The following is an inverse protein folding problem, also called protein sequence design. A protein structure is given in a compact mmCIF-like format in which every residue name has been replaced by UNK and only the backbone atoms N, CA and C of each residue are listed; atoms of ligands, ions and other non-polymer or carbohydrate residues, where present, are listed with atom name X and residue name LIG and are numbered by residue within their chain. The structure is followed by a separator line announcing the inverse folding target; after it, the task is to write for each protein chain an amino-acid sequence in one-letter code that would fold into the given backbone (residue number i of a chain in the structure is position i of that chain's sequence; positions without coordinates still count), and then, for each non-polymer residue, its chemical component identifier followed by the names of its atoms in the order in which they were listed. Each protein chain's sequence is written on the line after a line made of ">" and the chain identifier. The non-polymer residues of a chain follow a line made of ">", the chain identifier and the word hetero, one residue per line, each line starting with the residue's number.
data_IF_962250138495
#
_entry.id   IF_962250138495
#
_cell.length_a   1.000
_cell.length_b   1.000
_cell.length_c   1.000
_cell.angle_alpha   90.00
_cell.angle_beta   90.00
_cell.angle_gamma   90.00
#
_symmetry.space_group_name_H-M   'P 1'
#
loop_
_entity.id
_entity.type
_entity.pdbx_description
1 polymer ?
#
# COMPACT_ATOMS: atom_id res chain seq x y z
N UNK A 1 -9.02 -1.98 8.74
CA UNK A 1 -7.47 -2.62 9.05
C UNK A 1 -7.12 -1.91 10.22
N UNK A 2 -5.55 -2.09 10.51
CA UNK A 2 -5.11 -1.69 11.48
C UNK A 2 -5.32 -0.29 12.31
N UNK A 3 -5.36 0.53 13.50
CA UNK A 3 -6.23 0.97 13.81
C UNK A 3 -5.11 2.26 14.38
N UNK A 4 -3.88 1.59 14.22
CA UNK A 4 -2.20 2.51 14.57
C UNK A 4 -1.04 2.61 13.47
N UNK A 5 -0.03 3.35 13.69
CA UNK A 5 0.81 3.20 12.85
C UNK A 5 1.79 1.85 13.08
N UNK A 6 2.07 1.78 14.60
CA UNK A 6 2.61 0.04 15.25
C UNK A 6 2.14 -0.69 14.79
N UNK A 7 0.59 -0.92 14.85
CA UNK A 7 -0.20 -2.62 14.01
C UNK A 7 0.15 -2.55 12.94
N UNK A 8 0.04 -1.03 11.77
CA UNK A 8 0.07 -1.43 10.05
C UNK A 8 1.63 -1.54 9.90
N UNK A 9 2.51 -1.03 10.31
CA UNK A 9 3.99 -1.66 10.25
C UNK A 9 4.25 -3.10 10.23
N UNK A 10 4.03 -3.49 11.63
CA UNK A 10 4.05 -4.97 12.32
C UNK A 10 3.25 -5.66 11.02
N UNK A 11 2.08 -5.29 10.44
CA UNK A 11 1.02 -6.13 9.27
C UNK A 11 2.18 -5.90 8.31
N UNK A 12 2.78 -4.96 7.55
CA UNK A 12 3.31 -3.95 6.59
C UNK A 12 4.80 -5.74 6.78
N UNK A 13 5.63 -5.35 7.55
CA UNK A 13 6.38 -6.43 8.02
C UNK A 13 6.03 -7.80 8.15
N UNK A 14 5.36 -8.23 8.33
CA UNK A 14 4.62 -9.64 8.19
C UNK A 14 4.37 -10.16 6.45
N UNK A 15 3.63 -9.47 5.67
CA UNK A 15 4.47 -9.80 4.54
C UNK A 15 5.43 -9.92 4.03
N UNK A 16 6.16 -8.95 4.53
CA UNK A 16 7.68 -8.83 3.95
C UNK A 16 8.31 -10.02 3.83
N UNK A 17 8.47 -10.18 5.58
CA UNK A 17 8.51 -11.93 5.99
C UNK A 17 8.07 -13.13 4.67
N UNK A 18 6.77 -12.69 4.35
CA UNK A 18 6.23 -14.12 3.82
C UNK A 18 6.63 -14.12 2.14
N UNK A 19 6.85 -12.39 1.66
CA UNK A 19 7.08 -12.60 0.04
C UNK A 19 8.25 -13.80 -0.57
N UNK A 20 9.35 -14.54 0.48
CA UNK A 20 9.82 -15.28 0.00
C UNK A 20 8.73 -17.08 -0.47
N UNK A 21 7.80 -16.53 -0.07
CA UNK A 21 6.93 -18.14 -0.02
C UNK A 21 6.10 -18.29 -0.99
N UNK A 22 5.53 -17.16 -1.51
CA UNK A 22 5.26 -16.79 -2.92
C UNK A 22 6.20 -16.74 -4.48
N UNK A 23 5.56 -18.11 -4.88
CA UNK A 23 6.02 -18.24 -6.11
C UNK A 23 5.21 -17.92 -7.20
N UNK A 24 5.88 -17.29 -8.45
CA UNK A 24 4.97 -16.67 -9.44
C UNK A 24 4.08 -14.89 -9.17
N UNK A 25 3.57 -14.46 -10.23
CA UNK A 25 2.94 -13.14 -9.75
C UNK A 25 1.79 -13.09 -8.65
N UNK A 26 1.66 -11.98 -7.64
CA UNK A 26 0.70 -12.26 -6.33
C UNK A 26 0.80 -10.83 -6.64
N UNK A 27 -0.13 -10.64 -5.77
CA UNK A 27 -1.34 -9.25 -5.33
C UNK A 27 -1.54 -9.62 -3.64
N UNK A 28 -1.35 -7.85 -3.53
CA UNK A 28 -1.89 -7.68 -2.49
C UNK A 28 -2.76 -6.91 -2.41
N UNK A 29 -4.55 -7.28 -1.67
CA UNK A 29 -5.59 -6.49 -1.65
C UNK A 29 -6.11 -6.57 -0.47
N UNK A 30 -6.07 -4.93 -0.18
CA UNK A 30 -7.30 -4.34 0.94
C UNK A 30 -7.05 -2.79 1.38
N UNK A 31 -8.10 -2.87 2.17
CA UNK A 31 -8.00 -1.18 2.61
C UNK A 31 -6.42 -0.95 3.65
N UNK A 32 -5.45 -0.31 2.60
CA UNK A 32 -4.53 0.37 3.38
C UNK A 32 -4.35 1.52 4.14
N UNK A 33 -5.62 2.38 3.35
CA UNK A 33 -6.24 3.69 4.11
C UNK A 33 -5.29 4.77 4.43
N UNK A 34 -4.20 4.48 3.19
CA UNK A 34 -2.84 5.34 2.63
C UNK A 34 -2.50 4.93 1.19
N UNK A 35 -2.61 6.32 0.48
CA UNK A 35 -2.17 6.73 -0.64
C UNK A 35 -0.95 7.08 -1.02
N UNK A 36 0.14 6.72 -2.29
CA UNK A 36 1.38 6.31 -2.27
C UNK A 36 2.08 7.91 -2.88
N UNK A 37 1.14 8.42 -3.79
CA UNK A 37 1.49 10.10 -3.76
C UNK A 37 0.78 11.18 -3.44
N UNK A 38 1.01 12.42 -3.39
CA UNK A 38 0.60 13.28 -2.81
C UNK A 38 -0.91 13.54 -3.53
N UNK A 39 -0.84 13.49 -4.89
CA UNK A 39 -1.81 13.86 -5.91
C UNK A 39 -3.42 12.69 -5.87
N UNK A 40 -3.28 11.71 -5.46
CA UNK A 40 -4.04 11.06 -5.18
C UNK A 40 -5.16 11.13 -4.33
N UNK A 41 -4.57 12.57 -2.63
CA UNK A 41 -5.56 13.00 -2.07
C UNK A 41 -6.41 14.46 -2.48
N UNK A 42 -7.56 14.12 -2.76
CA UNK A 42 -8.35 15.26 -2.87
C UNK A 42 -8.37 16.62 -1.97
N UNK A 43 -8.20 15.92 -0.93
CA UNK A 43 -8.68 16.54 0.65
C UNK A 43 -7.06 16.22 1.38
N UNK A 44 -6.52 17.66 1.30
CA UNK A 44 -4.74 17.98 2.27
C UNK A 44 -4.02 17.35 1.43
N UNK A 45 -3.67 17.92 0.84
CA UNK A 45 -2.19 17.15 -0.30
C UNK A 45 -1.08 17.57 0.61
N UNK A 46 -0.37 17.26 1.70
CA UNK A 46 -0.07 17.05 2.70
C UNK A 46 1.09 15.88 2.54
N UNK A 47 2.31 15.79 2.40
CA UNK A 47 2.87 14.42 2.37
C UNK A 47 3.15 13.90 3.73
N UNK A 48 2.56 12.57 4.16
CA UNK A 48 2.63 12.19 5.91
C UNK A 48 3.48 11.17 6.03
N UNK A 49 4.48 10.64 6.88
CA UNK A 49 5.02 10.13 7.19
C UNK A 49 4.65 8.21 6.91
N UNK A 50 3.23 8.04 6.60
CA UNK A 50 2.82 6.89 6.34
C UNK A 50 2.55 6.73 4.89
N UNK A 51 3.02 7.72 3.98
CA UNK A 51 2.94 7.60 2.59
C UNK A 51 4.46 7.27 2.15
N UNK A 52 5.47 7.41 3.00
CA UNK A 52 6.92 6.90 2.86
C UNK A 52 6.95 5.60 3.27
N UNK A 53 6.38 4.99 4.42
CA UNK A 53 6.36 3.92 5.55
C UNK A 53 5.75 2.89 3.97
N UNK A 54 4.43 3.54 3.37
CA UNK A 54 3.84 2.54 2.44
C UNK A 54 4.71 2.36 0.99
N UNK A 55 5.27 3.35 0.93
CA UNK A 55 6.41 3.15 -0.64
C UNK A 55 7.46 2.27 -0.54
N UNK A 56 7.75 2.48 0.93
CA UNK A 56 9.27 1.40 1.05
C UNK A 56 8.57 0.28 1.15
N UNK A 57 7.35 0.13 2.05
CA UNK A 57 6.82 -1.67 1.33
C UNK A 57 6.13 -1.72 0.34
N UNK A 58 5.53 -0.79 -0.73
CA UNK A 58 5.43 -1.55 -2.19
C UNK A 58 7.02 -1.65 -2.83
N UNK A 59 8.29 -0.78 -2.60
CA UNK A 59 9.69 -1.24 -2.64
C UNK A 59 9.95 -2.28 -2.37
N UNK A 60 10.07 -2.83 -0.96
CA UNK A 60 10.36 -4.21 -0.44
C UNK A 60 9.68 -5.36 -0.88
N UNK A 61 8.50 -5.05 -1.18
CA UNK A 61 7.51 -6.82 -2.03
C UNK A 61 8.40 -6.84 -3.41
N UNK A 62 8.66 -5.72 -3.94
CA UNK A 62 8.46 -5.51 -5.42
C UNK A 62 7.51 -5.44 -6.26
N UNK A 63 6.67 -4.61 -5.35
CA UNK A 63 5.17 -4.64 -5.92
C UNK A 63 5.16 -3.42 -6.46
N UNK A 64 4.33 -3.38 -8.08
CA UNK A 64 3.52 -2.12 -8.79
C UNK A 64 2.26 -1.76 -8.36
N UNK A 65 1.94 -0.42 -7.55
CA UNK A 65 0.82 0.25 -7.73
C UNK A 65 0.18 0.73 -8.40
N UNK A 66 -0.48 0.31 -9.03
CA UNK A 66 -1.72 0.69 -10.56
C UNK A 66 -2.07 2.23 -10.24
N UNK A 67 -2.12 3.57 -10.80
CA UNK A 67 -2.65 4.50 -10.49
C UNK A 67 -3.79 4.58 -10.26
N UNK A 68 -4.40 5.11 -9.19
CA UNK A 68 -6.16 5.37 -8.66
C UNK A 68 -6.67 6.22 -9.40
N UNK A 69 -6.62 5.69 -10.76
CA UNK A 69 -7.58 6.08 -11.82
C UNK A 69 -8.84 6.07 -11.93
N UNK A 70 -9.93 6.41 -10.36
CA UNK A 70 -10.80 6.05 -10.33
C UNK A 70 -12.08 6.54 -9.45
N UNK A 71 -12.58 7.43 -9.28
CA UNK A 71 -13.06 7.80 -9.09
C UNK A 71 -12.89 7.67 -6.99
N UNK A 72 -13.15 9.42 -6.43
CA UNK A 72 -13.47 9.64 -4.82
C UNK A 72 -14.34 8.77 -4.33
N UNK A 73 -13.78 7.88 -3.58
CA UNK A 73 -14.70 7.44 -2.75
C UNK A 73 -13.84 6.88 -1.71
N UNK A 74 -14.26 6.89 -0.17
CA UNK A 74 -13.51 6.82 0.85
C UNK A 74 -13.47 5.70 1.64
N UNK A 75 -12.55 4.80 0.57
CA UNK A 75 -12.43 3.33 1.02
C UNK A 75 -12.42 2.34 -0.12
N UNK A 76 -11.50 2.35 -1.12
CA UNK A 76 -11.21 1.70 -2.61
C UNK A 76 -10.23 1.02 -2.06
N UNK A 77 -11.00 -0.38 -2.06
CA UNK A 77 -9.76 -1.36 -2.23
C UNK A 77 -8.69 -1.41 -3.22
N UNK A 78 -7.67 -1.40 -2.37
CA UNK A 78 -6.53 -0.78 -3.41
C UNK A 78 -5.91 -2.12 -3.53
N UNK A 79 -5.74 -2.39 -5.23
CA UNK A 79 -4.90 -3.62 -5.46
C UNK A 79 -3.29 -3.36 -5.79
N UNK A 80 -2.46 -3.82 -5.09
CA UNK A 80 -1.19 -3.82 -5.57
C UNK A 80 -0.28 -5.42 -6.11
N UNK A 81 0.07 -5.18 -7.34
CA UNK A 81 0.53 -6.05 -8.14
C UNK A 81 1.58 -6.54 -8.20
N UNK A 82 2.50 -7.39 -8.34
CA UNK A 82 3.91 -7.82 -7.78
C UNK A 82 4.62 -7.81 -9.38
N UNK A 83 5.62 -7.29 -9.29
CA UNK A 83 6.62 -7.47 -10.32
C UNK A 83 6.72 -8.76 -11.19
N UNK A 84 6.72 -9.11 -11.89
CA UNK A 84 6.61 -10.58 -13.20
C UNK A 84 8.18 -11.28 -12.05
#
# INVERSE_FOLDING_TARGET
>A
GPHNRLERRALLGEFVARRGICEGPWVVCGDFNTTRFIHERCNNPIFTRAMNDFSDFIQDMGLIDPPLFGGSSPGTEGTIKGRP
#
